data_IF_340809753231
#
_entry.id   IF_340809753231
#
_cell.length_a   1.000
_cell.length_b   1.000
_cell.length_c   1.000
_cell.angle_alpha   90.00
_cell.angle_beta   90.00
_cell.angle_gamma   90.00
#
_symmetry.space_group_name_H-M   'P 1'
#
loop_
_entity.id
_entity.type
_entity.pdbx_description
1 polymer ?
#
# COMPACT_ATOMS: atom_id res chain seq x y z
N UNK A 1 7.15 -0.07 0.69
CA UNK A 1 6.27 0.23 0.28
C UNK A 1 6.08 2.06 0.78
N UNK A 2 6.49 2.45 1.74
CA UNK A 2 6.54 3.74 2.79
C UNK A 2 7.34 4.16 1.29
N UNK A 3 9.07 4.38 1.09
CA UNK A 3 9.46 5.23 0.03
C UNK A 3 8.80 4.70 -1.26
N UNK A 4 8.88 4.45 -1.85
CA UNK A 4 8.37 4.27 -3.05
C UNK A 4 6.92 5.48 -3.29
N UNK A 5 5.62 4.84 -2.17
CA UNK A 5 4.45 6.16 -2.10
C UNK A 5 4.98 7.47 -2.09
N UNK A 6 5.89 7.56 -0.96
CA UNK A 6 6.86 8.94 -1.02
C UNK A 6 7.62 9.40 -2.04
N UNK A 7 7.95 8.49 -2.67
CA UNK A 7 8.51 9.04 -4.30
C UNK A 7 7.48 9.18 -5.22
N UNK A 8 6.50 8.25 -5.54
CA UNK A 8 5.15 8.45 -6.66
C UNK A 8 4.24 9.64 -5.55
N UNK A 9 3.85 9.96 -4.59
CA UNK A 9 3.61 11.36 -4.08
C UNK A 9 4.65 12.85 -4.45
N UNK A 10 5.39 12.62 -4.43
CA UNK A 10 7.03 13.69 -5.07
C UNK A 10 6.69 14.09 -6.27
N UNK A 11 6.26 13.40 -6.84
CA UNK A 11 5.55 13.81 -8.63
C UNK A 11 4.36 14.45 -8.79
N UNK A 12 3.41 15.00 -7.61
CA UNK A 12 2.56 15.60 -7.48
C UNK A 12 2.81 16.64 -6.61
N UNK A 13 1.71 17.82 -7.67
CA UNK A 13 1.79 19.13 -6.30
C UNK A 13 1.02 18.77 -5.16
N UNK A 14 1.94 19.69 -4.18
CA UNK A 14 1.38 19.31 -2.75
C UNK A 14 -0.09 19.71 -2.73
N UNK A 15 -1.03 20.49 -2.95
CA UNK A 15 -2.41 21.19 -3.15
C UNK A 15 -3.07 20.18 -3.63
N UNK A 16 -2.64 19.36 -4.18
CA UNK A 16 -2.98 18.41 -5.84
C UNK A 16 -4.13 17.31 -4.55
N UNK A 17 -5.25 16.69 -5.61
CA UNK A 17 -5.98 15.66 -4.95
C UNK A 17 -5.29 14.30 -4.42
N UNK A 18 -4.15 14.37 -5.63
CA UNK A 18 -3.71 12.96 -5.64
C UNK A 18 -2.75 13.01 -4.39
N UNK A 19 -1.84 14.10 -3.74
CA UNK A 19 -0.95 14.02 -2.92
C UNK A 19 -1.62 14.41 -1.77
N UNK A 20 -2.64 14.46 -1.33
CA UNK A 20 -3.46 14.73 -0.53
C UNK A 20 -4.04 13.38 0.17
N UNK A 21 -4.77 12.86 -1.08
CA UNK A 21 -5.19 11.24 -1.03
C UNK A 21 -4.27 10.29 -0.43
N UNK A 22 -2.78 10.30 -1.12
CA UNK A 22 -2.24 9.24 -0.66
C UNK A 22 -1.15 9.88 0.95
N UNK A 23 -1.55 10.93 0.60
CA UNK A 23 -0.63 11.60 2.05
C UNK A 23 -2.02 11.64 3.71
N UNK A 24 -2.84 11.53 3.24
CA UNK A 24 -4.19 11.85 4.62
C UNK A 24 -4.40 10.10 4.98
N UNK A 25 -4.63 9.23 3.56
CA UNK A 25 -4.75 8.17 3.79
C UNK A 25 -4.04 6.96 3.58
N UNK A 26 -2.76 7.31 3.59
CA UNK A 26 -1.52 5.98 3.74
C UNK A 26 -1.77 4.95 5.22
N UNK A 27 -2.30 5.57 6.00
CA UNK A 27 -3.00 4.01 6.70
C UNK A 27 -3.77 3.29 6.19
N UNK A 28 -4.69 3.53 5.35
CA UNK A 28 -5.58 2.67 4.95
C UNK A 28 -5.30 2.17 4.09
N UNK A 29 -4.24 2.30 3.03
CA UNK A 29 -3.75 2.12 2.19
C UNK A 29 -2.69 0.78 2.65
N UNK A 30 -2.05 1.10 4.07
CA UNK A 30 -1.39 -0.57 4.30
C UNK A 30 -2.23 -1.31 4.96
N UNK A 31 -3.09 -1.41 5.17
CA UNK A 31 -4.21 -2.28 5.44
C UNK A 31 -4.31 -3.29 4.94
N UNK A 32 -4.27 -4.44 4.95
CA UNK A 32 -5.05 -5.70 4.46
C UNK A 32 -6.02 -5.14 3.82
N UNK A 33 -6.16 -5.36 2.58
CA UNK A 33 -7.61 -4.96 1.65
C UNK A 33 -8.68 -5.88 2.56
N UNK A 34 -8.83 -7.05 3.14
CA UNK A 34 -9.55 -8.03 3.40
C UNK A 34 -9.94 -7.34 4.82
N UNK A 35 -9.53 -6.54 5.73
CA UNK A 35 -9.44 -6.03 7.06
C UNK A 35 -9.95 -4.96 7.00
N UNK A 36 -10.34 -4.10 5.26
CA UNK A 36 -10.82 -3.45 5.49
C UNK A 36 -12.61 -2.61 6.05
N UNK A 37 -12.49 -2.25 7.24
CA UNK A 37 -14.00 -1.78 7.64
C UNK A 37 -14.83 -1.59 6.20
N UNK A 38 -16.27 -2.08 6.74
CA UNK A 38 -17.59 -1.45 5.91
C UNK A 38 -18.09 -0.17 6.30
N UNK A 39 -17.38 0.28 7.45
CA UNK A 39 -17.84 1.28 8.31
C UNK A 39 -17.87 2.73 7.11
N UNK A 40 -18.60 3.49 7.09
CA UNK A 40 -18.59 4.50 6.12
C UNK A 40 -18.21 5.71 7.30
N UNK A 41 -17.52 7.05 6.59
CA UNK A 41 -17.03 7.85 7.46
C UNK A 41 -16.75 8.69 6.21
N UNK A 42 -16.90 10.43 6.60
CA UNK A 42 -16.96 11.83 5.96
C UNK A 42 -15.23 11.42 5.99
N UNK A 43 -14.75 11.47 4.49
CA UNK A 43 -13.43 12.26 4.10
C UNK A 43 -13.34 13.43 4.02
N UNK A 44 -12.76 14.38 4.72
CA UNK A 44 -12.23 15.61 4.54
C UNK A 44 -11.60 15.87 2.79
N UNK A 45 -10.71 14.97 2.56
CA UNK A 45 -9.92 15.09 1.37
C UNK A 45 -10.71 14.94 0.00
N UNK A 46 -11.75 14.05 0.04
CA UNK A 46 -12.97 13.75 -1.09
C UNK A 46 -14.60 14.42 -1.09
N UNK A 47 -14.38 15.22 -0.22
CA UNK A 47 -15.57 15.97 0.48
C UNK A 47 -17.14 15.27 0.70
N UNK A 48 -16.93 13.81 0.79
CA UNK A 48 -18.16 12.73 0.35
C UNK A 48 -18.04 11.87 1.99
N UNK A 49 -19.11 11.33 1.84
CA UNK A 49 -19.25 10.13 2.76
C UNK A 49 -18.49 8.74 2.07
N UNK A 50 -17.46 8.18 2.16
CA UNK A 50 -16.58 6.93 1.67
C UNK A 50 -16.49 6.00 2.55
N UNK A 51 -16.52 4.81 2.36
CA UNK A 51 -15.87 3.64 2.78
C UNK A 51 -14.27 3.64 2.42
N UNK A 52 -13.39 2.84 3.34
CA UNK A 52 -12.27 2.54 3.31
C UNK A 52 -11.43 2.11 2.09
N UNK A 53 -12.44 1.20 0.93
CA UNK A 53 -12.31 0.42 0.48
C UNK A 53 -12.31 1.46 -0.82
N UNK A 54 -13.40 2.22 -0.85
CA UNK A 54 -13.09 3.33 -2.08
C UNK A 54 -12.25 4.35 -1.77
N UNK A 55 -11.84 4.96 -0.52
CA UNK A 55 -10.72 5.25 -0.03
C UNK A 55 -9.61 4.50 -0.91
N UNK A 56 -8.99 3.39 -0.96
CA UNK A 56 -8.16 2.94 -1.58
C UNK A 56 -8.42 3.15 -2.94
N UNK A 57 -9.28 2.65 -3.45
CA UNK A 57 -9.84 2.66 -5.17
C UNK A 57 -9.38 3.80 -5.53
N UNK A 58 -10.49 5.00 -5.21
CA UNK A 58 -9.85 6.34 -5.59
C UNK A 58 -8.71 7.07 -5.95
N UNK A 59 -7.82 6.31 -4.76
CA UNK A 59 -6.58 6.90 -4.68
C UNK A 59 -5.27 6.05 -5.73
N UNK A 60 -5.63 4.91 -5.55
CA UNK A 60 -5.05 4.24 -6.74
C UNK A 60 -5.56 4.46 -8.19
N UNK A 61 -6.36 5.14 -8.79
CA UNK A 61 -7.24 5.56 -9.82
C UNK A 61 -6.06 6.97 -10.28
N UNK A 62 -5.16 7.59 -9.39
CA UNK A 62 -4.46 8.38 -9.80
C UNK A 62 -3.06 8.10 -10.13
N UNK A 63 -2.41 6.95 -9.98
CA UNK A 63 -1.43 6.37 -10.69
C UNK A 63 -1.07 4.84 -11.20
N UNK A 64 -1.24 4.21 -11.72
CA UNK A 64 -0.73 3.16 -12.01
C UNK A 64 0.43 2.85 -11.66
N UNK A 65 1.02 3.43 -11.51
CA UNK A 65 2.39 3.04 -10.83
C UNK A 65 2.23 2.31 -9.06
N UNK A 66 1.70 3.47 -8.71
CA UNK A 66 0.91 3.10 -7.10
C UNK A 66 -0.01 1.79 -6.81
N UNK A 67 -0.85 1.98 -8.06
CA UNK A 67 -1.86 0.53 -8.21
C UNK A 67 -0.58 -0.85 -8.27
N UNK A 68 0.08 -1.04 -8.95
CA UNK A 68 1.19 -1.91 -9.38
C UNK A 68 2.18 -2.08 -7.75
N UNK A 69 2.02 -1.26 -7.68
CA UNK A 69 2.69 -1.56 -6.15
C UNK A 69 2.11 -2.00 -5.08
N UNK A 70 0.69 -1.19 -4.81
CA UNK A 70 -0.23 -1.71 -3.68
C UNK A 70 -0.76 -3.35 -3.92
N UNK A 71 -0.86 -3.69 -5.21
CA UNK A 71 -1.21 -5.14 -5.75
C UNK A 71 0.05 -6.14 -4.81
N UNK A 72 1.44 -5.28 -5.27
CA UNK A 72 2.50 -6.30 -5.32
C UNK A 72 2.69 -6.39 -3.59
N UNK A 73 2.44 -5.26 -2.89
CA UNK A 73 2.49 -5.30 -1.41
C UNK A 73 1.12 -5.68 -0.86
N UNK A 74 0.14 -5.75 -1.36
CA UNK A 74 -1.16 -6.87 -0.82
C UNK A 74 -0.66 -8.41 -0.97
N UNK A 75 -0.35 -8.97 -2.21
CA UNK A 75 -0.06 -10.22 -1.92
C UNK A 75 0.91 -10.51 -1.07
N UNK A 76 1.69 -9.89 -0.70
CA UNK A 76 3.23 -10.24 -0.06
C UNK A 76 2.24 -10.33 1.47
N UNK A 77 1.57 -9.13 1.74
CA UNK A 77 1.03 -8.97 3.05
C UNK A 77 0.10 -10.53 3.40
N UNK A 78 -0.70 -10.89 2.46
CA UNK A 78 -1.58 -11.74 2.34
C UNK A 78 -0.80 -13.28 2.70
N UNK A 79 0.22 -13.17 1.78
CA UNK A 79 1.03 -14.89 2.25
C UNK A 79 1.55 -14.57 3.37
N UNK A 80 2.57 -13.34 3.76
CA UNK A 80 2.95 -13.49 5.46
C UNK A 80 1.84 -13.88 6.56
N UNK A 81 0.51 -13.23 6.11
CA UNK A 81 -0.77 -13.63 6.90
C UNK A 81 -0.83 -15.12 7.07
N UNK A 82 -1.24 -15.36 6.09
CA UNK A 82 -2.19 -17.03 5.29
C UNK A 82 -1.02 -18.00 5.34
N UNK A 83 0.46 -17.96 5.40
CA UNK A 83 1.20 -19.15 5.48
C UNK A 83 1.91 -19.03 6.89
N UNK A 84 2.25 -19.77 6.86
CA UNK A 84 3.74 -19.63 8.72
C UNK A 84 4.42 -19.15 7.56
N UNK A 85 4.67 -17.82 8.47
CA UNK A 85 5.52 -16.86 7.99
C UNK A 85 7.16 -17.33 8.18
N UNK A 86 7.04 -18.51 9.20
CA UNK A 86 8.49 -18.99 9.28
C UNK A 86 8.98 -19.36 8.03
N UNK A 87 7.90 -20.27 7.36
CA UNK A 87 8.36 -20.80 6.28
C UNK A 87 8.96 -19.95 4.66
N UNK A 88 8.08 -18.52 4.97
CA UNK A 88 8.47 -17.90 3.62
C UNK A 88 9.34 -17.30 3.86
N UNK A 89 9.95 -16.65 5.54
CA UNK A 89 11.45 -16.07 5.70
C UNK A 89 12.48 -17.78 5.21
N UNK A 90 12.50 -18.67 5.51
CA UNK A 90 13.37 -20.24 5.30
C UNK A 90 13.48 -19.87 4.37
N UNK A 91 12.51 -20.22 3.25
CA UNK A 91 12.52 -19.95 1.54
C UNK A 91 13.23 -18.88 1.43
N UNK A 92 12.93 -17.62 1.71
CA UNK A 92 13.66 -15.96 1.08
C UNK A 92 15.15 -16.38 1.69
N UNK A 93 15.60 -16.38 2.98
CA UNK A 93 17.27 -16.50 3.52
C UNK A 93 17.61 -17.75 2.53
N UNK A 94 16.99 -18.74 2.30
CA UNK A 94 17.59 -19.97 1.79
C UNK A 94 18.11 -19.00 0.17
N UNK A 95 17.33 -18.00 -0.24
CA UNK A 95 17.32 -17.48 -1.49
C UNK A 95 17.73 -16.04 -1.19
N UNK A 96 18.47 -15.48 -0.18
CA UNK A 96 19.15 -13.92 0.02
C UNK A 96 20.24 -13.51 -1.16
N UNK A 97 20.60 -14.53 -1.88
CA UNK A 97 21.87 -14.17 -2.57
C UNK A 97 21.15 -14.10 -4.32
N UNK A 98 19.85 -14.28 -4.47
CA UNK A 98 18.68 -13.93 -5.51
C UNK A 98 18.12 -12.94 -5.40
N UNK A 99 17.76 -12.32 -4.28
CA UNK A 99 16.84 -11.62 -3.57
C UNK A 99 17.44 -10.01 -4.23
N UNK A 100 16.67 -8.93 -4.66
CA UNK A 100 17.37 -7.84 -5.13
C UNK A 100 18.07 -7.52 -3.77
N UNK A 101 19.37 -6.80 -4.07
CA UNK A 101 19.72 -6.18 -2.69
C UNK A 101 18.84 -5.24 -1.88
N UNK A 102 18.23 -4.19 -2.30
CA UNK A 102 16.79 -3.08 -1.92
C UNK A 102 15.81 -4.03 -1.01
N UNK A 103 15.69 -5.15 -1.22
CA UNK A 103 14.75 -5.69 -0.42
C UNK A 103 15.35 -6.25 0.44
N UNK A 104 17.44 -6.60 1.17
CA UNK A 104 17.52 -6.73 1.77
C UNK A 104 17.46 -6.13 3.05
N UNK A 105 17.09 -5.36 2.86
CA UNK A 105 17.04 -3.35 3.93
C UNK A 105 15.55 -3.49 4.38
N UNK A 106 14.39 -4.26 3.92
CA UNK A 106 13.33 -4.10 3.69
C UNK A 106 12.32 -4.84 5.06
N UNK A 107 13.58 -5.66 5.48
CA UNK A 107 12.95 -6.52 6.98
C UNK A 107 13.69 -6.24 7.98
#
# INVERSE_FOLDING_TARGET
MMTTRIDIMKTFDTHSLPYRSMKNHWRILQKESRKLSLNRFYSRTFGQIVTPREVVQKTLDFSGELKFYYELYQILLFQFQEKNSKHFFELLEDNLALVNPAFRNCF
#
